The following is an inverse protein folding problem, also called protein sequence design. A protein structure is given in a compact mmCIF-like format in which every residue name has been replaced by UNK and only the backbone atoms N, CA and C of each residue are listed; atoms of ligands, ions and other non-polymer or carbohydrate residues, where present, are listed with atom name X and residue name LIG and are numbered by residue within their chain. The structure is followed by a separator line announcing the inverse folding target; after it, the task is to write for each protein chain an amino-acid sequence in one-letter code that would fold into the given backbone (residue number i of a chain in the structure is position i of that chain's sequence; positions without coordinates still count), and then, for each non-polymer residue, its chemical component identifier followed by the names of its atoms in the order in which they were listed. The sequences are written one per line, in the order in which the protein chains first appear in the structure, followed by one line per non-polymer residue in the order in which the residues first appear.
data_IF_703970450537
#
_entry.id   IF_703970450537
#
_cell.length_a   1.000
_cell.length_b   1.000
_cell.length_c   1.000
_cell.angle_alpha   90.00
_cell.angle_beta   90.00
_cell.angle_gamma   90.00
#
_symmetry.space_group_name_H-M   'P 1'
#
loop_
_entity.id
_entity.type
_entity.pdbx_description
1 polymer ?
#
# COMPACT_ATOMS: atom_id res chain seq x y z
N UNK A 1 -7.04 1.62 6.07
CA UNK A 1 -6.13 3.07 6.83
C UNK A 1 -6.51 4.28 5.39
N UNK A 2 -6.19 5.56 5.77
CA UNK A 2 -5.85 6.52 4.98
C UNK A 2 -4.45 7.14 5.15
N UNK A 3 -3.83 6.85 4.21
CA UNK A 3 -1.82 7.02 4.78
C UNK A 3 -1.79 7.43 3.13
N UNK A 4 0.10 7.68 3.05
CA UNK A 4 1.05 7.70 2.01
C UNK A 4 1.52 6.22 1.76
N UNK A 5 2.19 6.22 0.78
CA UNK A 5 2.67 4.87 0.09
C UNK A 5 4.09 4.44 0.66
N UNK A 6 4.50 5.05 1.35
CA UNK A 6 6.36 5.03 2.00
C UNK A 6 6.44 2.86 1.95
N UNK A 7 6.99 2.57 1.73
CA UNK A 7 7.60 1.14 1.49
C UNK A 7 7.43 0.88 2.92
N UNK A 8 7.75 0.98 4.00
CA UNK A 8 7.50 0.41 5.34
C UNK A 8 6.17 0.60 5.53
N UNK A 9 5.45 1.54 5.37
CA UNK A 9 3.69 1.72 5.74
C UNK A 9 3.14 0.74 4.51
N UNK A 10 3.46 0.26 3.23
CA UNK A 10 2.82 -1.03 2.39
C UNK A 10 3.21 -2.22 3.45
N UNK A 11 4.33 -2.02 3.86
CA UNK A 11 4.80 -3.40 4.32
C UNK A 11 4.18 -3.90 5.66
N UNK A 12 3.86 -2.70 6.53
CA UNK A 12 2.76 -3.25 7.86
C UNK A 12 1.65 -3.60 7.48
N UNK A 13 0.69 -2.82 6.35
CA UNK A 13 -0.31 -2.72 5.83
C UNK A 13 -0.55 -4.16 5.17
N UNK A 14 0.33 -4.80 4.31
CA UNK A 14 0.43 -6.02 3.99
C UNK A 14 0.55 -6.78 5.13
N UNK A 15 1.09 -7.14 5.92
CA UNK A 15 1.37 -7.92 7.19
C UNK A 15 0.08 -8.15 7.96
N UNK A 16 -0.66 -6.93 8.23
CA UNK A 16 -1.96 -7.01 9.05
C UNK A 16 -3.30 -7.31 8.04
N UNK A 17 -3.17 -7.22 6.83
CA UNK A 17 -4.05 -7.07 5.96
C UNK A 17 -5.16 -6.00 5.51
N UNK A 18 -4.72 -4.60 6.30
CA UNK A 18 -5.37 -3.37 6.23
C UNK A 18 -5.92 -2.84 4.56
N UNK A 19 -6.90 -3.08 4.64
CA UNK A 19 -7.23 -1.99 3.20
C UNK A 19 -7.16 -0.92 3.29
N UNK A 20 -6.67 -0.45 2.31
CA UNK A 20 -5.99 1.19 1.92
C UNK A 20 -6.72 1.84 1.13
N UNK A 21 -6.84 3.59 1.55
CA UNK A 21 -6.77 4.66 0.68
C UNK A 21 -5.01 4.99 0.38
N UNK A 22 -4.44 4.98 -0.54
CA UNK A 22 -3.20 5.44 -0.61
C UNK A 22 -3.01 6.47 -1.44
N UNK A 23 -2.58 7.69 -0.71
CA UNK A 23 -2.15 9.67 -1.17
C UNK A 23 -0.78 9.34 -1.51
N UNK A 24 -0.33 9.01 -2.46
CA UNK A 24 1.36 8.92 -2.97
C UNK A 24 2.14 10.54 -2.67
N UNK A 25 3.03 10.93 -1.73
CA UNK A 25 3.61 11.68 -2.19
C UNK A 25 4.01 12.28 -3.65
N UNK A 26 3.51 13.31 -4.11
CA UNK A 26 4.10 13.41 -5.35
C UNK A 26 5.86 14.02 -5.43
N UNK A 27 6.52 13.98 -4.73
CA UNK A 27 7.84 14.49 -4.71
C UNK A 27 8.57 13.57 -4.05
N UNK A 28 7.97 12.25 -3.93
CA UNK A 28 8.97 11.09 -3.60
C UNK A 28 10.32 11.21 -4.52
N UNK A 29 11.70 10.77 -4.41
CA UNK A 29 12.39 10.55 -5.44
C UNK A 29 11.99 9.70 -6.25
N UNK A 30 11.65 10.01 -7.64
CA UNK A 30 11.90 9.21 -8.58
C UNK A 30 10.05 8.20 -8.75
N UNK A 31 9.17 8.90 -8.20
CA UNK A 31 8.27 8.86 -8.07
C UNK A 31 7.98 7.24 -7.48
N UNK A 32 8.93 7.32 -6.62
CA UNK A 32 8.76 5.11 -6.12
C UNK A 32 7.63 5.21 -4.66
N UNK A 33 6.96 6.55 -4.37
CA UNK A 33 5.77 6.22 -3.65
C UNK A 33 4.36 5.91 -4.62
N UNK A 34 4.72 6.36 -5.91
CA UNK A 34 3.92 6.03 -6.45
C UNK A 34 3.13 4.40 -7.42
N UNK A 35 4.51 4.22 -7.51
CA UNK A 35 4.47 2.81 -8.08
C UNK A 35 4.50 1.86 -6.92
N UNK A 36 4.97 2.12 -5.41
CA UNK A 36 4.68 1.33 -4.44
C UNK A 36 3.05 1.42 -4.30
N UNK A 37 2.41 2.42 -4.56
CA UNK A 37 1.05 2.81 -4.51
C UNK A 37 0.20 1.78 -5.64
N UNK A 38 0.97 1.94 -6.51
CA UNK A 38 0.12 1.35 -8.12
C UNK A 38 -0.08 -0.53 -7.76
N UNK A 39 1.03 -0.56 -7.24
CA UNK A 39 1.53 -2.03 -7.08
C UNK A 39 0.13 -2.90 -5.99
N UNK A 40 0.03 -2.28 -5.31
CA UNK A 40 -1.16 -2.66 -3.93
C UNK A 40 -2.27 -2.48 -4.30
N UNK A 41 -2.54 -0.97 -5.70
CA UNK A 41 -3.86 -1.64 -6.36
C UNK A 41 -4.29 -2.32 -7.57
N UNK A 42 -3.08 -2.71 -8.35
CA UNK A 42 -2.84 -3.69 -9.00
C UNK A 42 -3.36 -5.04 -8.27
N UNK A 43 -2.57 -5.26 -7.45
CA UNK A 43 -3.17 -6.70 -6.57
C UNK A 43 -4.62 -6.58 -6.31
N UNK A 44 -5.10 -5.28 -5.90
CA UNK A 44 -6.80 -5.17 -5.48
C UNK A 44 -6.66 -5.23 -3.83
N UNK A 45 -5.58 -4.59 -3.46
CA UNK A 45 -5.59 -4.41 -1.85
C UNK A 45 -5.62 -2.65 -1.25
N UNK A 46 -5.17 -2.12 -2.29
CA UNK A 46 -5.99 -0.75 -2.34
C UNK A 46 -6.56 0.28 -3.36
N UNK A 47 -7.08 1.60 -2.54
CA UNK A 47 -7.31 2.32 -4.17
C UNK A 47 -6.50 3.65 -3.77
N UNK A 48 -5.93 3.48 -5.16
CA UNK A 48 -4.80 5.28 -4.94
C UNK A 48 -5.75 6.47 -5.75
N UNK A 49 -5.02 7.44 -4.76
CA UNK A 49 -5.73 8.86 -5.43
C UNK A 49 -4.22 9.81 -5.01
N UNK A 50 -4.10 10.17 -6.35
CA UNK A 50 -2.97 11.12 -6.55
C UNK A 50 -3.35 12.67 -5.54
N UNK A 51 -2.43 12.93 -5.06
CA UNK A 51 -2.22 13.96 -4.22
C UNK A 51 -2.68 15.81 -4.66
N UNK A 52 -2.87 15.85 -6.28
CA UNK A 52 -3.65 17.11 -7.05
C UNK A 52 -5.09 17.13 -7.11
N UNK A 53 -5.56 15.50 -6.88
CA UNK A 53 -7.06 15.07 -7.18
C UNK A 53 -8.16 14.92 -5.44
N UNK A 54 -7.14 15.22 -4.38
CA UNK A 54 -7.81 15.25 -3.17
C UNK A 54 -8.57 16.36 -3.15
N UNK A 55 -10.05 15.82 -2.99
CA UNK A 55 -11.27 16.67 -2.95
C UNK A 55 -11.99 15.90 -1.59
N UNK A 56 -12.36 16.70 -0.88
CA UNK A 56 -13.37 16.13 0.29
C UNK A 56 -14.69 14.71 -0.34
N UNK A 57 -15.29 15.54 -1.48
CA UNK A 57 -16.15 14.09 -1.95
C UNK A 57 -15.36 13.24 -2.55
N UNK A 58 -14.12 13.27 -3.43
CA UNK A 58 -13.40 12.28 -3.50
C UNK A 58 -12.79 11.42 -2.89
N UNK A 59 -12.33 11.73 -1.38
CA UNK A 59 -12.03 11.09 -0.39
C UNK A 59 -13.23 10.52 0.34
N UNK A 60 -14.20 10.60 0.27
CA UNK A 60 -15.51 10.34 1.28
C UNK A 60 -15.73 8.93 0.28
N UNK A 61 -15.54 9.07 -1.14
CA UNK A 61 -16.22 7.98 -2.34
C UNK A 61 -15.12 6.85 -2.40
N UNK A 62 -14.15 7.42 -2.08
CA UNK A 62 -12.60 6.21 -2.10
C UNK A 62 -12.55 5.42 -0.97
N UNK A 63 -13.03 6.26 0.43
CA UNK A 63 -12.88 5.38 1.72
C UNK A 63 -14.31 4.47 1.63
N UNK A 64 -15.32 4.70 1.33
CA UNK A 64 -16.90 4.14 1.21
C UNK A 64 -16.32 3.13 0.18
N UNK A 65 -15.58 3.07 -1.11
CA UNK A 65 -15.10 1.90 -1.80
C UNK A 65 -14.53 1.01 -1.05
N UNK A 66 -13.20 1.74 -0.30
CA UNK A 66 -12.69 0.88 0.77
C UNK A 66 -13.19 0.24 1.72
N UNK A 67 -14.31 0.51 2.26
CA UNK A 67 -15.22 0.08 3.63
C UNK A 67 -15.95 -1.15 2.48
N UNK A 68 -17.00 -0.75 1.70
CA UNK A 68 -17.25 -1.83 0.89
C UNK A 68 -16.79 -2.86 0.34
N UNK A 69 -15.66 -3.00 -0.30
CA UNK A 69 -14.34 -4.20 -0.24
C UNK A 69 -13.72 -4.30 0.86
N UNK A 70 -13.58 -4.29 1.61
CA UNK A 70 -12.97 -4.28 2.74
C UNK A 70 -12.10 -5.77 3.25
N UNK A 71 -13.12 -7.27 3.13
CA UNK A 71 -13.05 -7.94 3.08
C UNK A 71 -12.05 -8.56 1.86
N UNK A 72 -12.47 -8.45 0.76
CA UNK A 72 -11.58 -8.86 -0.42
C UNK A 72 -10.25 -8.33 -0.58
N UNK A 73 -10.06 -6.82 -0.27
CA UNK A 73 -8.93 -6.18 -0.28
C UNK A 73 -7.66 -6.13 0.60
N UNK A 74 -8.42 -6.43 1.97
CA UNK A 74 -7.74 -7.34 2.88
C UNK A 74 -7.31 -8.24 2.86
N UNK A 75 -7.73 -9.29 2.21
CA UNK A 75 -6.93 -10.69 1.53
C UNK A 75 -5.82 -10.56 0.49
N UNK A 76 -6.23 -9.44 -0.52
CA UNK A 76 -5.12 -9.39 -1.66
C UNK A 76 -4.16 -8.35 -0.85
N UNK A 77 -4.31 -7.57 -0.06
CA UNK A 77 -2.89 -6.79 0.56
C UNK A 77 -2.22 -7.95 1.53
N UNK A 78 -2.73 -8.19 1.67
CA UNK A 78 -1.91 -9.74 2.72
C UNK A 78 -1.02 -11.24 1.58
N UNK A 79 -1.43 -11.17 0.67
CA UNK A 79 -0.06 -12.02 -0.52
C UNK A 79 0.73 -11.02 -0.69
N UNK A 80 0.92 -9.71 -0.47
CA UNK A 80 2.11 -8.75 -0.47
C UNK A 80 2.97 -8.97 0.52
N UNK A 81 2.43 -8.94 1.71
CA UNK A 81 3.38 -9.53 3.06
C UNK A 81 4.48 -10.78 2.44
N UNK A 82 6.12 -10.29 2.92
CA UNK A 82 6.72 -10.95 3.68
C UNK A 82 7.23 -11.17 4.64
N UNK A 83 7.10 -12.10 5.70
CA UNK A 83 7.29 -12.07 6.95
C UNK A 83 8.66 -12.91 6.68
N UNK A 84 9.30 -13.07 6.22
CA UNK A 84 10.64 -13.84 6.42
C UNK A 84 11.92 -12.59 5.74
N UNK A 85 11.57 -11.47 5.30
CA UNK A 85 12.41 -10.77 4.60
C UNK A 85 13.71 -10.38 5.51
N UNK A 86 13.59 -10.28 6.53
CA UNK A 86 14.88 -10.04 7.53
C UNK A 86 15.67 -11.13 7.21
N UNK A 87 15.17 -12.76 7.82
CA UNK A 87 15.76 -13.76 7.54
C UNK A 87 16.69 -13.85 6.19
N UNK A 88 15.37 -13.74 5.13
CA UNK A 88 16.00 -13.79 3.72
C UNK A 88 17.29 -12.97 3.79
N UNK A 89 17.34 -11.61 4.01
CA UNK A 89 18.42 -10.24 3.77
C UNK A 89 19.58 -11.56 5.07
N UNK A 90 19.42 -11.50 5.88
CA UNK A 90 20.54 -12.47 6.62
C UNK A 90 21.12 -13.86 6.19
N UNK A 91 20.46 -14.54 5.49
CA UNK A 91 21.20 -14.99 4.94
C UNK A 91 21.89 -14.89 3.41
N UNK A 92 21.48 -13.86 2.72
CA UNK A 92 22.41 -13.23 1.44
C UNK A 92 23.54 -12.82 2.27
N UNK A 93 23.59 -12.05 3.36
CA UNK A 93 25.14 -11.14 3.68
C UNK A 93 26.09 -12.05 4.18
N UNK A 94 25.63 -13.27 4.85
CA UNK A 94 26.57 -14.29 5.15
C UNK A 94 26.46 -15.12 4.65
N UNK A 95 25.98 -15.32 3.73
CA UNK A 95 26.81 -16.69 2.16
C UNK A 95 27.62 -15.73 1.34
N UNK A 96 28.07 -14.44 1.91
CA UNK A 96 28.89 -13.78 1.42
C UNK A 96 30.05 -13.53 2.27
#
# INVERSE_FOLDING_TARGET
AVCRAGASTITELSLYGVPSLLIPYPYATEDHQYYNAKEIEELGGAVVLKEEDVRPSVIVSAVERVLSEAESMGEAVRSFANPRAVDLILEEILEK
#
